data_IF_874876533387
#
_entry.id   IF_874876533387
#
_cell.length_a   1.000
_cell.length_b   1.000
_cell.length_c   1.000
_cell.angle_alpha   90.00
_cell.angle_beta   90.00
_cell.angle_gamma   90.00
#
_symmetry.space_group_name_H-M   'P 1'
#
loop_
_entity.id
_entity.type
_entity.pdbx_description
1 polymer ?
#
# COMPACT_ATOMS: atom_id res chain seq x y z
N UNK A 1 -46.59 -30.48 -12.81
CA UNK A 1 -44.93 -29.24 -13.16
C UNK A 1 -44.00 -30.31 -12.97
N UNK A 2 -43.36 -31.12 -14.34
CA UNK A 2 -42.18 -31.87 -14.03
C UNK A 2 -40.87 -31.02 -13.12
N UNK A 3 -40.78 -31.63 -12.92
CA UNK A 3 -39.35 -31.41 -11.70
C UNK A 3 -38.31 -31.87 -13.01
N UNK A 4 -37.10 -30.97 -13.64
CA UNK A 4 -36.45 -31.20 -14.67
C UNK A 4 -35.10 -31.88 -13.86
N UNK A 5 -34.90 -33.29 -13.84
CA UNK A 5 -33.93 -34.00 -12.83
C UNK A 5 -32.53 -33.63 -13.04
N UNK A 6 -31.30 -33.51 -12.75
CA UNK A 6 -30.41 -32.63 -12.49
C UNK A 6 -29.01 -33.41 -13.56
N UNK A 7 -29.39 -34.36 -14.13
CA UNK A 7 -28.99 -35.11 -15.34
C UNK A 7 -29.34 -34.33 -16.51
N UNK A 8 -30.49 -34.12 -16.77
CA UNK A 8 -31.07 -33.65 -18.08
C UNK A 8 -30.76 -31.78 -18.31
N UNK A 9 -30.42 -31.42 -16.84
CA UNK A 9 -29.37 -30.23 -16.70
C UNK A 9 -28.02 -29.85 -16.87
N UNK A 10 -27.51 -31.26 -17.08
CA UNK A 10 -26.09 -31.02 -17.30
C UNK A 10 -25.65 -31.10 -19.00
N UNK A 11 -27.01 -32.41 -19.56
CA UNK A 11 -26.93 -33.00 -20.75
C UNK A 11 -27.42 -31.63 -22.05
N UNK A 12 -28.21 -30.74 -21.24
CA UNK A 12 -28.18 -29.40 -21.95
C UNK A 12 -27.32 -28.17 -21.95
N UNK A 13 -26.01 -28.32 -21.19
CA UNK A 13 -24.76 -27.68 -20.97
C UNK A 13 -23.68 -28.12 -21.74
N UNK A 14 -24.01 -29.35 -22.34
CA UNK A 14 -22.92 -30.44 -23.38
C UNK A 14 -23.49 -30.22 -24.74
N UNK A 15 -24.73 -29.64 -25.24
CA UNK A 15 -25.21 -29.77 -26.25
C UNK A 15 -24.69 -27.92 -27.14
N UNK A 16 -24.36 -26.95 -26.36
CA UNK A 16 -24.58 -26.09 -27.22
C UNK A 16 -23.37 -25.91 -28.13
N UNK A 17 -23.75 -25.37 -29.15
CA UNK A 17 -23.13 -25.84 -30.76
C UNK A 17 -21.57 -24.89 -29.98
N UNK A 18 -20.92 -25.17 -30.32
CA UNK A 18 -19.19 -24.74 -30.86
C UNK A 18 -18.62 -24.43 -32.05
N UNK A 19 -19.49 -23.16 -32.70
CA UNK A 19 -19.39 -22.58 -33.90
C UNK A 19 -18.02 -22.20 -34.12
N UNK A 20 -16.97 -22.40 -34.58
CA UNK A 20 -15.75 -22.03 -34.68
C UNK A 20 -15.90 -20.79 -35.31
N UNK A 21 -15.99 -19.53 -35.72
CA UNK A 21 -16.09 -18.32 -36.54
C UNK A 21 -14.32 -18.23 -36.45
N UNK A 22 -13.52 -19.09 -37.72
CA UNK A 22 -12.48 -18.28 -37.61
C UNK A 22 -12.48 -16.68 -37.90
N UNK A 23 -12.31 -15.87 -36.50
CA UNK A 23 -12.09 -14.66 -37.52
C UNK A 23 -10.42 -13.94 -37.64
N UNK A 24 -10.44 -13.43 -38.08
CA UNK A 24 -9.02 -13.09 -38.90
C UNK A 24 -8.40 -12.49 -37.55
N UNK A 25 -6.47 -12.77 -37.94
CA UNK A 25 -5.95 -12.21 -36.61
C UNK A 25 -5.67 -10.63 -36.60
N UNK A 26 -5.70 -10.48 -38.05
CA UNK A 26 -5.44 -9.14 -38.15
C UNK A 26 -6.00 -7.81 -37.78
N UNK A 27 -7.44 -7.62 -37.11
CA UNK A 27 -8.36 -6.89 -36.74
C UNK A 27 -8.12 -6.54 -35.32
N UNK A 28 -7.87 -7.46 -34.57
CA UNK A 28 -7.81 -7.29 -32.86
C UNK A 28 -6.78 -6.39 -32.72
N UNK A 29 -5.66 -6.23 -33.16
CA UNK A 29 -4.81 -5.36 -32.80
C UNK A 29 -4.81 -3.79 -33.37
N UNK A 30 -5.48 -3.83 -34.10
CA UNK A 30 -6.29 -2.05 -34.66
C UNK A 30 -7.56 -1.69 -33.62
N UNK A 31 -8.05 -2.43 -33.43
CA UNK A 31 -9.25 -1.71 -32.10
C UNK A 31 -8.43 -1.93 -30.97
N UNK A 32 -7.59 -3.22 -30.32
CA UNK A 32 -6.81 -2.65 -29.55
C UNK A 32 -5.95 -1.41 -29.05
N UNK A 33 -5.73 -1.00 -30.21
CA UNK A 33 -4.67 0.23 -30.21
C UNK A 33 -5.39 1.66 -30.54
N UNK A 34 -6.75 1.28 -30.69
CA UNK A 34 -8.03 2.53 -31.14
C UNK A 34 -8.76 2.63 -29.79
N UNK A 35 -8.81 1.85 -28.97
CA UNK A 35 -9.46 1.69 -27.64
C UNK A 35 -8.15 2.47 -26.43
N UNK A 36 -7.09 1.90 -26.69
CA UNK A 36 -5.93 2.77 -26.25
C UNK A 36 -5.99 3.63 -26.12
N UNK A 37 -5.79 4.62 -27.42
CA UNK A 37 -5.39 5.70 -27.67
C UNK A 37 -6.85 6.91 -27.40
N UNK A 38 -8.05 6.55 -27.68
CA UNK A 38 -9.69 6.82 -27.45
C UNK A 38 -9.44 7.34 -25.57
N UNK A 39 -9.02 6.25 -24.96
CA UNK A 39 -8.74 6.19 -23.33
C UNK A 39 -7.88 7.20 -22.89
N UNK A 40 -6.52 7.08 -23.30
CA UNK A 40 -5.44 8.11 -23.07
C UNK A 40 -5.96 9.89 -23.60
N UNK A 41 -6.19 9.93 -24.64
CA UNK A 41 -7.25 11.28 -25.02
C UNK A 41 -8.09 11.55 -24.07
N UNK A 42 -8.93 11.24 -23.82
CA UNK A 42 -10.26 10.95 -22.94
C UNK A 42 -9.37 11.58 -20.99
N UNK A 43 -8.50 10.92 -20.63
CA UNK A 43 -8.21 10.87 -19.38
C UNK A 43 -6.96 12.21 -19.34
N UNK A 44 -6.26 12.51 -20.67
CA UNK A 44 -5.77 13.82 -20.56
C UNK A 44 -6.42 15.21 -20.22
N UNK A 45 -7.64 14.83 -20.74
CA UNK A 45 -8.93 15.82 -20.56
C UNK A 45 -9.48 16.11 -19.18
N UNK A 46 -9.00 15.43 -18.34
CA UNK A 46 -9.53 15.57 -16.58
C UNK A 46 -8.49 16.00 -16.01
N UNK A 47 -9.42 17.38 -15.30
CA UNK A 47 -8.76 17.75 -14.20
C UNK A 47 -7.37 17.25 -13.65
N UNK A 48 -6.14 18.04 -12.98
CA UNK A 48 -5.04 17.05 -12.60
C UNK A 48 -5.32 16.19 -11.16
N UNK A 49 -6.45 16.62 -10.80
CA UNK A 49 -7.22 15.86 -9.27
C UNK A 49 -7.05 14.56 -9.61
N UNK A 50 -7.68 13.88 -10.65
CA UNK A 50 -8.96 13.08 -11.44
C UNK A 50 -7.75 12.09 -12.54
N UNK A 51 -6.82 12.70 -12.81
CA UNK A 51 -6.06 11.84 -13.98
C UNK A 51 -5.65 10.88 -13.61
N UNK A 52 -5.06 10.24 -12.33
CA UNK A 52 -4.41 9.23 -12.21
C UNK A 52 -3.13 9.11 -12.76
N UNK A 53 -2.23 10.20 -12.56
CA UNK A 53 -1.05 10.11 -13.12
C UNK A 53 0.31 9.80 -12.25
N UNK A 54 -0.23 9.00 -10.89
CA UNK A 54 0.56 8.44 -9.88
C UNK A 54 1.44 6.99 -10.66
N UNK A 55 2.59 7.07 -10.64
CA UNK A 55 3.78 6.58 -10.50
C UNK A 55 4.11 5.91 -9.65
N UNK A 56 4.86 4.27 -10.11
CA UNK A 56 5.53 3.40 -8.95
C UNK A 56 6.56 3.76 -9.10
N UNK A 57 7.42 4.00 -7.75
CA UNK A 57 8.52 4.68 -7.41
C UNK A 57 9.53 3.16 -7.13
N UNK A 58 10.91 3.15 -7.78
CA UNK A 58 11.55 1.85 -7.49
C UNK A 58 12.14 1.94 -6.10
N UNK A 59 12.54 1.00 -5.80
CA UNK A 59 13.23 0.26 -4.45
C UNK A 59 14.27 1.19 -4.73
N UNK A 60 14.24 1.85 -3.35
CA UNK A 60 15.95 2.79 -3.03
C UNK A 60 16.77 1.81 -2.21
N UNK A 61 16.72 0.60 -2.66
CA UNK A 61 17.76 -0.69 -2.17
C UNK A 61 17.74 -1.95 -3.18
N UNK A 62 18.76 -2.41 -3.15
CA UNK A 62 18.76 -3.54 -3.87
C UNK A 62 17.72 -5.21 -2.90
N UNK A 63 16.98 -5.54 -3.40
CA UNK A 63 15.87 -6.55 -3.09
C UNK A 63 16.80 -7.61 -1.77
N UNK A 64 17.81 -8.30 -2.36
CA UNK A 64 18.13 -9.39 -2.00
C UNK A 64 19.07 -8.95 -0.99
N UNK A 65 19.33 -7.75 -0.60
CA UNK A 65 20.48 -7.10 0.61
C UNK A 65 19.87 -7.35 1.88
N UNK A 66 18.49 -7.60 1.70
CA UNK A 66 18.00 -7.19 3.22
C UNK A 66 18.03 -8.62 4.38
N UNK A 67 18.19 -8.33 5.40
CA UNK A 67 18.75 -9.54 6.74
C UNK A 67 17.54 -9.63 6.78
N UNK A 68 17.14 -11.00 6.53
CA UNK A 68 16.34 -11.87 7.51
C UNK A 68 14.85 -11.45 6.67
N UNK A 69 14.82 -10.65 5.43
CA UNK A 69 13.84 -10.43 4.40
C UNK A 69 14.18 -11.06 2.48
N UNK A 70 13.82 -11.87 2.48
CA UNK A 70 13.78 -12.08 1.37
C UNK A 70 13.37 -11.70 0.09
N UNK A 71 14.36 -11.96 -1.52
CA UNK A 71 13.96 -11.27 -2.62
C UNK A 71 12.69 -11.36 -3.38
N UNK A 72 12.31 -12.38 -2.80
CA UNK A 72 10.86 -12.96 -3.21
C UNK A 72 9.62 -11.88 -2.87
N UNK A 73 10.47 -11.86 -1.28
CA UNK A 73 8.63 -11.41 -0.49
C UNK A 73 9.30 -9.90 -0.78
N UNK A 74 10.65 -9.16 -0.96
CA UNK A 74 10.64 -7.77 -0.80
C UNK A 74 9.96 -7.34 -2.27
N UNK A 75 10.33 -8.70 -3.30
CA UNK A 75 9.96 -8.11 -5.07
C UNK A 75 8.41 -8.19 -5.14
N UNK A 76 7.65 -9.11 -4.45
CA UNK A 76 6.32 -9.12 -4.76
C UNK A 76 5.70 -8.11 -3.78
N UNK A 77 5.75 -7.85 -2.91
CA UNK A 77 5.73 -6.66 -1.96
C UNK A 77 5.34 -5.55 -2.94
N UNK A 78 6.58 -5.01 -3.37
CA UNK A 78 6.87 -3.98 -3.96
C UNK A 78 5.61 -3.69 -5.35
N UNK A 79 5.85 -5.06 -6.36
CA UNK A 79 5.22 -4.99 -7.39
C UNK A 79 3.74 -5.36 -6.99
N UNK A 80 3.29 -5.86 -6.04
CA UNK A 80 2.03 -6.74 -6.10
C UNK A 80 1.05 -5.72 -5.34
N UNK A 81 1.59 -5.36 -3.93
CA UNK A 81 0.72 -4.95 -2.75
C UNK A 81 1.36 -3.59 -3.28
N UNK A 82 2.08 -2.67 -3.23
CA UNK A 82 2.59 -1.10 -3.34
C UNK A 82 2.23 -1.14 -4.81
N UNK A 83 2.90 -1.37 -6.13
CA UNK A 83 2.09 -1.32 -7.69
C UNK A 83 0.44 -1.51 -7.73
N UNK A 84 -0.30 -2.43 -6.89
CA UNK A 84 -1.74 -2.60 -6.94
C UNK A 84 -1.98 -1.14 -6.52
N UNK A 85 -1.56 -1.10 -5.33
CA UNK A 85 -2.20 0.37 -4.59
C UNK A 85 -1.93 1.57 -5.90
N UNK A 86 -1.34 1.84 -6.54
CA UNK A 86 -0.87 2.71 -7.43
C UNK A 86 -1.87 2.77 -8.40
N UNK A 87 -1.53 1.34 -9.41
CA UNK A 87 -3.27 1.18 -10.05
C UNK A 87 -4.75 1.80 -9.76
N UNK A 88 -4.32 0.89 -8.64
CA UNK A 88 -6.30 1.14 -7.99
C UNK A 88 -6.44 2.84 -7.87
N UNK A 89 -5.31 3.23 -7.32
CA UNK A 89 -5.34 4.99 -6.94
C UNK A 89 -5.59 5.91 -8.59
N UNK A 90 -5.17 5.37 -9.17
CA UNK A 90 -5.39 5.73 -10.43
C UNK A 90 -6.53 5.76 -11.34
N UNK A 91 -7.19 4.61 -11.11
CA UNK A 91 -8.39 3.89 -11.49
C UNK A 91 -9.44 4.60 -10.76
N UNK A 92 -9.52 5.07 -9.75
CA UNK A 92 -10.35 5.39 -8.63
C UNK A 92 -10.56 6.85 -8.89
N UNK A 93 -9.48 7.68 -9.33
CA UNK A 93 -8.77 8.90 -9.61
C UNK A 93 -9.85 9.30 -10.85
N UNK A 94 -9.47 8.45 -11.95
CA UNK A 94 -10.37 8.54 -12.80
C UNK A 94 -11.50 8.35 -12.87
N UNK A 95 -12.13 7.43 -12.37
CA UNK A 95 -13.45 6.83 -12.01
C UNK A 95 -14.10 8.14 -11.30
N UNK A 96 -13.67 8.92 -10.57
CA UNK A 96 -14.50 9.81 -10.03
C UNK A 96 -14.61 11.22 -10.63
N UNK A 97 -13.57 11.40 -11.67
CA UNK A 97 -13.61 12.54 -12.71
C UNK A 97 -14.67 12.11 -13.94
N UNK A 98 -15.00 11.34 -13.90
CA UNK A 98 -15.86 11.10 -15.05
C UNK A 98 -17.15 10.56 -14.10
N UNK A 99 -17.08 10.90 -13.21
CA UNK A 99 -18.78 10.49 -12.48
C UNK A 99 -19.79 11.88 -13.05
N UNK A 100 -20.93 10.90 -13.35
CA UNK A 100 -22.45 12.05 -13.85
C UNK A 100 -22.34 13.25 -12.86
N UNK A 101 -22.52 14.60 -13.54
CA UNK A 101 -23.22 15.81 -12.35
C UNK A 101 -24.39 14.98 -11.47
N UNK A 102 -25.26 14.04 -12.08
CA UNK A 102 -26.49 13.53 -11.54
C UNK A 102 -25.97 12.37 -10.22
N UNK A 103 -24.92 12.08 -10.76
CA UNK A 103 -24.62 10.63 -9.80
C UNK A 103 -25.06 10.60 -8.21
N UNK A 104 -25.38 9.30 -8.24
CA UNK A 104 -26.22 9.81 -6.50
C UNK A 104 -24.99 9.48 -5.32
N UNK A 105 -25.46 10.63 -4.48
CA UNK A 105 -23.90 10.71 -3.40
C UNK A 105 -23.47 9.43 -3.19
N UNK A 106 -23.91 8.14 -2.94
CA UNK A 106 -23.68 7.07 -2.21
C UNK A 106 -22.38 6.50 -3.03
N UNK A 107 -22.48 6.78 -4.68
CA UNK A 107 -21.58 6.40 -5.55
C UNK A 107 -20.27 7.51 -5.31
N UNK A 108 -20.07 8.59 -5.63
CA UNK A 108 -19.28 9.74 -5.06
C UNK A 108 -18.56 9.13 -3.56
N UNK A 109 -19.18 8.65 -2.37
CA UNK A 109 -18.83 8.28 -1.15
C UNK A 109 -18.24 7.15 -1.20
N UNK A 110 -18.26 5.84 -1.49
CA UNK A 110 -18.00 4.90 -2.42
C UNK A 110 -16.34 4.92 -2.76
N UNK A 111 -16.13 5.75 -3.89
CA UNK A 111 -15.27 6.04 -4.52
C UNK A 111 -14.20 6.72 -3.81
N UNK A 112 -14.73 7.82 -2.83
CA UNK A 112 -13.75 8.61 -1.93
C UNK A 112 -13.08 7.70 -1.08
N UNK A 113 -13.97 6.71 -0.37
CA UNK A 113 -13.47 6.13 0.73
C UNK A 113 -12.21 4.95 0.09
N UNK A 114 -12.43 4.65 -0.90
CA UNK A 114 -11.67 3.81 -1.52
C UNK A 114 -10.27 4.63 -2.42
N UNK A 115 -10.46 5.72 -2.55
CA UNK A 115 -9.38 6.94 -2.78
C UNK A 115 -8.48 6.71 -1.50
N UNK A 116 -8.62 7.07 -0.58
CA UNK A 116 -8.44 7.21 0.61
C UNK A 116 -7.49 5.91 1.11
N UNK A 117 -8.26 5.01 1.02
CA UNK A 117 -7.54 3.71 1.27
C UNK A 117 -6.53 3.46 0.02
N UNK A 118 -6.43 3.56 -1.42
CA UNK A 118 -5.85 3.62 -2.18
C UNK A 118 -4.32 4.45 -2.05
N UNK A 119 -4.79 5.63 -1.41
CA UNK A 119 -4.10 6.88 -1.20
C UNK A 119 -3.26 6.43 -0.12
N UNK A 120 -3.46 6.12 0.92
CA UNK A 120 -2.73 5.61 2.23
C UNK A 120 -1.76 4.37 1.92
N UNK A 121 -2.33 3.63 1.21
CA UNK A 121 -1.79 2.24 1.21
C UNK A 121 -0.21 2.89 -0.16
N UNK A 122 -0.72 3.46 -1.18
CA UNK A 122 0.47 3.83 -1.82
C UNK A 122 1.51 4.20 -0.87
N UNK A 123 0.88 5.79 -0.45
CA UNK A 123 1.91 6.19 0.38
C UNK A 123 2.71 5.82 1.69
N UNK A 124 1.92 4.59 2.79
CA UNK A 124 2.99 4.22 3.79
C UNK A 124 3.67 3.11 3.42
N UNK A 125 3.31 2.57 1.98
CA UNK A 125 4.38 1.58 1.27
C UNK A 125 5.51 2.35 0.92
N UNK A 126 5.55 3.50 0.43
CA UNK A 126 6.21 4.10 -0.30
C UNK A 126 7.60 4.30 1.11
N UNK A 127 6.84 4.92 2.46
CA UNK A 127 7.63 5.14 3.54
C UNK A 127 8.13 3.83 4.13
N UNK A 128 7.53 2.87 4.24
CA UNK A 128 8.16 1.19 4.32
C UNK A 128 9.45 0.91 3.64
N UNK A 129 9.22 1.08 2.11
CA UNK A 129 10.37 0.95 1.46
C UNK A 129 11.76 1.67 1.87
N UNK A 130 11.55 3.18 2.15
CA UNK A 130 12.66 4.20 2.22
C UNK A 130 12.85 3.95 3.25
N UNK A 131 12.30 3.52 4.17
CA UNK A 131 12.62 2.90 5.62
C UNK A 131 13.71 1.69 6.23
N UNK A 132 13.91 1.02 4.55
CA UNK A 132 14.54 -0.01 4.79
C UNK A 132 15.95 -0.26 4.06
N UNK A 133 16.94 -1.01 4.15
CA UNK A 133 17.65 -0.67 2.99
C UNK A 133 18.78 -0.47 4.41
N UNK A 134 18.90 0.05 5.46
CA UNK A 134 20.02 0.64 6.32
C UNK A 134 20.68 -0.48 7.10
N UNK A 135 21.62 -0.05 7.99
CA UNK A 135 22.30 -1.27 8.90
C UNK A 135 21.49 -2.05 10.56
N UNK A 136 20.51 -1.11 10.99
CA UNK A 136 18.89 -1.39 11.85
C UNK A 136 20.28 0.08 13.00
N UNK A 137 20.98 0.45 12.71
CA UNK A 137 21.76 0.77 13.85
C UNK A 137 20.91 2.64 14.25
N UNK A 138 20.34 2.63 15.21
CA UNK A 138 19.71 4.05 15.51
C UNK A 138 20.98 5.07 15.66
N UNK A 139 21.12 6.03 15.01
CA UNK A 139 21.57 7.25 15.29
C UNK A 139 20.83 8.65 15.14
N UNK A 140 21.34 9.84 15.66
CA UNK A 140 21.12 11.17 15.07
C UNK A 140 19.79 11.33 15.84
N UNK A 141 19.52 12.52 14.81
CA UNK A 141 18.26 13.34 15.86
C UNK A 141 16.93 12.79 16.53
N UNK A 142 16.56 11.73 15.68
CA UNK A 142 15.46 10.53 16.00
C UNK A 142 15.54 10.14 17.22
N UNK A 143 16.63 9.69 17.25
CA UNK A 143 17.63 9.16 19.34
C UNK A 143 17.05 9.93 19.33
N UNK A 144 17.47 11.36 19.36
CA UNK A 144 17.14 12.31 20.79
C UNK A 144 16.00 12.98 20.91
N UNK A 145 14.81 12.69 19.71
CA UNK A 145 13.82 13.09 19.93
C UNK A 145 13.29 11.89 20.54
N UNK A 146 13.28 10.46 20.18
CA UNK A 146 12.59 9.32 21.12
C UNK A 146 13.28 9.59 23.09
N UNK A 147 14.24 9.28 23.12
CA UNK A 147 15.07 9.67 24.39
C UNK A 147 14.35 10.91 25.22
N UNK A 148 14.36 11.49 24.57
CA UNK A 148 13.20 13.25 24.91
C UNK A 148 11.85 12.37 25.42
N UNK A 149 11.16 12.00 24.88
CA UNK A 149 9.35 11.59 24.96
C UNK A 149 9.27 10.20 25.43
N UNK A 150 9.96 9.37 25.20
CA UNK A 150 9.98 7.78 25.92
C UNK A 150 10.73 7.76 27.30
N UNK A 151 11.88 8.73 27.34
CA UNK A 151 13.04 8.52 28.56
C UNK A 151 13.95 7.79 27.93
N UNK A 152 13.91 6.53 27.15
CA UNK A 152 14.82 5.98 26.50
C UNK A 152 14.64 5.19 25.47
N UNK A 153 15.48 4.79 24.70
CA UNK A 153 15.60 4.39 22.87
C UNK A 153 14.63 2.89 23.39
N UNK A 154 15.10 2.10 23.80
CA UNK A 154 14.85 0.90 24.41
C UNK A 154 13.66 0.81 24.95
N UNK A 155 12.82 2.11 25.73
CA UNK A 155 11.62 1.99 26.32
C UNK A 155 10.79 2.33 24.90
N UNK A 156 10.61 3.59 24.02
CA UNK A 156 10.11 3.24 22.31
C UNK A 156 10.40 1.62 21.61
N UNK A 157 11.52 1.52 21.58
CA UNK A 157 11.51 -0.16 20.91
C UNK A 157 10.51 -0.97 21.13
N UNK A 158 10.56 -1.41 22.33
CA UNK A 158 9.57 -1.82 23.27
C UNK A 158 8.00 -1.54 23.13
N UNK A 159 7.25 -0.57 23.28
CA UNK A 159 6.47 0.24 22.88
C UNK A 159 5.96 -0.33 21.27
N UNK A 160 7.10 0.26 20.66
CA UNK A 160 6.70 -0.22 18.71
C UNK A 160 6.90 -1.78 18.41
N UNK A 161 7.66 -2.61 19.27
CA UNK A 161 7.10 -3.89 18.55
C UNK A 161 6.20 -4.35 19.42
N UNK A 162 5.77 -4.25 20.68
CA UNK A 162 4.34 -4.33 21.53
C UNK A 162 3.26 -3.62 20.36
N UNK A 163 3.11 -2.82 20.13
CA UNK A 163 2.39 -2.12 19.02
C UNK A 163 2.36 -3.53 18.01
N UNK A 164 3.42 -3.69 16.89
CA UNK A 164 3.42 -4.72 16.04
C UNK A 164 3.03 -5.62 16.25
N UNK A 165 3.16 -6.07 17.37
CA UNK A 165 3.02 -7.75 17.99
C UNK A 165 1.18 -7.82 18.05
N UNK A 166 0.54 -6.99 18.48
CA UNK A 166 -0.56 -6.57 18.37
C UNK A 166 -1.54 -6.49 17.13
N UNK A 167 -1.01 -6.68 16.17
CA UNK A 167 -1.14 -6.58 14.81
C UNK A 167 -0.89 -7.75 14.28
N UNK A 168 -0.06 -9.16 14.95
CA UNK A 168 0.02 -10.27 13.86
C UNK A 168 -0.91 -10.91 14.19
N UNK A 169 -0.70 -11.58 12.69
CA UNK A 169 -2.00 -12.61 12.35
C UNK A 169 -2.86 -12.21 12.03
N UNK A 170 -3.31 -10.52 11.71
CA UNK A 170 -3.83 -9.60 10.85
C UNK A 170 -3.27 -8.72 9.80
N UNK A 171 -3.95 -7.60 10.14
CA UNK A 171 -3.66 -6.44 9.13
C UNK A 171 -3.32 -5.26 9.89
N UNK A 172 -2.41 -3.75 9.39
CA UNK A 172 -2.00 -3.04 9.68
C UNK A 172 -1.04 -2.36 9.58
N UNK A 173 -0.88 -1.74 10.46
CA UNK A 173 0.96 -1.22 10.48
C UNK A 173 1.11 -0.41 11.73
N UNK A 174 2.41 0.04 12.03
CA UNK A 174 2.97 0.44 13.38
C UNK A 174 3.89 2.00 12.52
N UNK A 175 3.32 3.15 13.04
CA UNK A 175 3.46 4.18 12.34
C UNK A 175 4.64 5.39 13.83
N UNK A 176 5.55 5.09 13.62
CA UNK A 176 6.27 6.52 14.48
C UNK A 176 5.90 7.49 14.28
N UNK A 177 4.97 8.96 14.43
CA UNK A 177 4.32 10.10 14.00
C UNK A 177 5.31 11.21 14.84
N UNK A 178 5.83 12.47 14.30
CA UNK A 178 5.57 13.20 14.76
C UNK A 178 4.33 14.17 15.03
N UNK A 179 4.03 14.58 16.12
CA UNK A 179 2.39 15.21 16.41
C UNK A 179 2.63 16.84 16.53
N UNK A 180 2.72 17.47 15.68
CA UNK A 180 2.87 19.07 15.55
C UNK A 180 2.08 19.73 17.12
N UNK A 181 1.06 19.23 17.34
CA UNK A 181 0.02 19.35 18.31
C UNK A 181 1.21 19.37 19.63
N UNK A 182 1.60 18.99 20.05
CA UNK A 182 1.89 18.56 20.94
C UNK A 182 3.73 18.56 21.32
N UNK A 183 4.28 18.43 19.76
CA UNK A 183 5.39 18.36 19.58
C UNK A 183 6.46 17.59 19.72
N UNK A 184 5.93 16.32 20.20
CA UNK A 184 6.66 14.92 20.51
C UNK A 184 6.22 13.95 19.10
N UNK A 185 6.95 12.59 19.86
CA UNK A 185 7.03 11.90 18.84
C UNK A 185 6.64 10.54 19.17
N UNK A 186 5.83 9.69 19.04
CA UNK A 186 4.48 8.90 19.04
C UNK A 186 4.76 7.48 18.23
N UNK A 187 4.32 6.18 18.98
CA UNK A 187 4.12 5.23 17.74
C UNK A 187 2.39 5.23 17.81
N UNK A 188 1.59 5.21 16.57
CA UNK A 188 0.42 5.12 16.55
C UNK A 188 0.12 3.71 15.87
N UNK A 189 -0.70 2.95 16.34
CA UNK A 189 -1.69 1.72 15.77
C UNK A 189 -2.81 2.43 14.74
N UNK A 190 -2.63 1.16 13.72
CA UNK A 190 -3.83 1.57 12.42
C UNK A 190 -3.86 -0.10 12.24
N UNK A 191 -5.76 -0.28 12.03
CA UNK A 191 -5.94 -1.44 11.44
C UNK A 191 -5.78 -2.09 9.99
N UNK A 192 -5.98 -0.93 9.21
CA UNK A 192 -5.81 -0.59 7.74
C UNK A 192 -5.47 0.49 7.33
N UNK A 193 -5.38 1.14 6.09
CA UNK A 193 -5.05 2.24 5.77
C UNK A 193 -5.75 3.24 5.37
N UNK A 194 -6.94 2.71 6.48
CA UNK A 194 -7.71 4.29 6.43
C UNK A 194 -7.60 4.86 7.89
N UNK A 195 -6.51 4.63 8.82
CA UNK A 195 -6.64 5.05 9.98
C UNK A 195 -5.36 5.99 10.50
N UNK A 196 -4.99 6.91 10.25
CA UNK A 196 -3.51 7.53 10.96
C UNK A 196 -3.80 8.84 11.50
N UNK A 197 -2.58 9.24 12.17
CA UNK A 197 -2.90 10.10 12.93
C UNK A 197 -3.47 11.90 12.14
N UNK A 198 -4.46 12.31 12.33
CA UNK A 198 -4.58 13.54 11.91
C UNK A 198 -3.77 14.36 11.64
N UNK A 199 -3.24 14.95 10.69
CA UNK A 199 -2.05 15.93 10.65
C UNK A 199 -0.65 15.90 11.25
N UNK A 200 -0.64 14.53 11.69
CA UNK A 200 1.01 13.63 11.89
C UNK A 200 1.65 13.74 10.67
N UNK A 201 2.71 13.75 11.11
CA UNK A 201 4.47 13.51 10.03
C UNK A 201 4.58 12.40 10.13
N UNK A 202 5.05 11.07 8.99
CA UNK A 202 5.10 9.73 9.70
C UNK A 202 6.65 9.63 9.40
N UNK A 203 7.71 9.36 10.39
CA UNK A 203 9.32 9.53 10.54
C UNK A 203 9.30 7.86 9.83
N UNK A 204 8.64 7.00 10.40
CA UNK A 204 9.01 5.42 10.79
C UNK A 204 7.43 4.76 10.52
N UNK A 205 7.88 4.18 9.40
CA UNK A 205 6.03 2.64 9.24
C UNK A 205 6.40 1.37 9.28
N UNK A 206 5.98 0.67 9.50
CA UNK A 206 6.74 -1.05 9.59
C UNK A 206 5.00 -1.61 9.11
N UNK A 207 4.89 -2.38 8.01
CA UNK A 207 3.58 -2.88 7.83
C UNK A 207 3.87 -4.75 8.78
N UNK A 208 2.35 -4.23 8.56
CA UNK A 208 2.30 -5.42 9.86
C UNK A 208 0.70 -6.33 9.14
N UNK A 209 0.69 -5.83 7.70
CA UNK A 209 -0.04 -6.86 6.68
C UNK A 209 0.60 -8.30 6.50
N UNK A 210 -0.18 -9.46 6.40
CA UNK A 210 0.69 -10.76 6.22
C UNK A 210 1.44 -10.69 5.21
N UNK A 211 1.23 -10.30 4.08
CA UNK A 211 1.99 -10.49 2.65
C UNK A 211 3.15 -9.15 3.14
N UNK A 212 3.45 -8.38 3.82
CA UNK A 212 4.46 -8.13 4.25
C UNK A 212 5.83 -9.14 5.27
N UNK A 213 5.39 -10.27 5.07
CA UNK A 213 5.99 -11.54 6.36
C UNK A 213 5.53 -12.89 6.23
N UNK A 214 4.58 -13.18 5.55
CA UNK A 214 3.84 -14.54 5.86
C UNK A 214 4.57 -15.40 5.23
N UNK A 215 5.48 -14.91 3.54
CA UNK A 215 5.91 -15.47 3.05
C UNK A 215 7.31 -16.35 3.23
N UNK A 216 8.49 -15.51 4.50
CA UNK A 216 9.42 -15.73 4.95
C UNK A 216 8.47 -16.32 6.70
N UNK A 217 8.09 -16.09 7.11
CA UNK A 217 7.76 -16.05 8.14
C UNK A 217 6.74 -16.81 8.87
N UNK A 218 5.61 -16.83 7.77
CA UNK A 218 4.25 -17.41 8.17
C UNK A 218 3.88 -17.11 9.44
N UNK A 219 3.24 -17.60 10.18
CA UNK A 219 2.65 -16.75 11.23
C UNK A 219 3.64 -15.88 12.42
N UNK A 220 4.87 -15.86 12.29
CA UNK A 220 6.07 -15.85 13.49
C UNK A 220 6.06 -14.47 12.85
N UNK A 221 5.11 -13.40 13.42
CA UNK A 221 5.34 -12.03 13.48
C UNK A 221 6.36 -11.27 14.23
N UNK A 222 7.20 -12.27 15.40
CA UNK A 222 8.22 -11.91 15.63
C UNK A 222 9.14 -11.71 15.46
N UNK A 223 9.80 -12.76 14.64
CA UNK A 223 10.72 -12.74 13.60
C UNK A 223 10.69 -12.03 12.77
N UNK A 224 9.82 -11.26 12.38
CA UNK A 224 9.69 -10.41 10.80
C UNK A 224 10.00 -9.24 11.58
N UNK A 225 9.61 -8.67 12.92
CA UNK A 225 9.58 -7.58 13.37
C UNK A 225 11.32 -7.36 13.49
N UNK A 226 11.71 -8.58 14.46
CA UNK A 226 13.41 -8.83 14.88
C UNK A 226 14.07 -8.15 13.31
N UNK A 227 13.72 -9.01 12.24
CA UNK A 227 14.29 -8.32 10.73
C UNK A 227 13.70 -7.16 10.21
N UNK A 228 12.69 -6.69 10.66
CA UNK A 228 12.63 -4.82 9.89
C UNK A 228 13.14 -4.37 10.56
N UNK A 229 13.71 -4.43 12.14
CA UNK A 229 14.60 -3.64 12.93
C UNK A 229 15.76 -3.81 12.52
N UNK A 230 16.44 -4.80 11.88
CA UNK A 230 17.85 -5.08 11.47
C UNK A 230 18.26 -4.24 10.02
N UNK A 231 17.07 -4.03 9.32
CA UNK A 231 17.36 -3.19 7.54
C UNK A 231 16.87 -2.04 8.22
N UNK A 232 16.23 -1.13 9.45
CA UNK A 232 16.02 -0.12 9.52
C UNK A 232 16.87 1.33 8.63
N UNK A 233 16.57 1.95 7.76
CA UNK A 233 17.25 2.88 7.58
C UNK A 233 17.46 4.45 8.50
N UNK A 234 18.16 4.51 9.36
CA UNK A 234 18.33 5.57 10.53
C UNK A 234 18.27 6.61 9.91
N UNK A 235 18.70 7.06 8.81
CA UNK A 235 19.14 8.05 8.05
C UNK A 235 18.33 8.77 7.00
N UNK A 236 16.89 7.82 6.45
CA UNK A 236 15.50 8.42 5.53
C UNK A 236 14.97 8.65 7.06
N UNK A 237 14.62 8.27 8.24
CA UNK A 237 13.90 8.57 9.60
C UNK A 237 14.57 10.12 9.97
N UNK A 238 15.73 10.42 10.17
CA UNK A 238 16.22 11.66 10.37
C UNK A 238 16.05 12.36 9.65
N UNK A 239 16.19 12.85 8.06
CA UNK A 239 15.89 13.58 7.30
C UNK A 239 14.18 13.70 7.27
N UNK A 240 13.06 12.69 7.93
CA UNK A 240 11.85 13.38 7.89
C UNK A 240 11.61 14.06 9.15
N UNK A 241 12.68 13.83 10.48
CA UNK A 241 12.24 13.95 12.05
C UNK A 241 12.71 15.66 11.66
N UNK A 242 13.67 16.01 10.96
CA UNK A 242 14.68 17.21 10.66
C UNK A 242 13.71 17.94 9.93
N UNK A 243 12.94 17.36 8.97
CA UNK A 243 11.85 18.24 8.21
C UNK A 243 10.92 18.33 8.65
N UNK A 244 10.34 17.70 9.84
CA UNK A 244 8.90 17.57 10.53
C UNK A 244 9.04 18.82 11.85
N UNK A 245 10.11 19.13 12.29
CA UNK A 245 10.37 20.17 13.35
C UNK A 245 9.83 21.54 12.44
N UNK A 246 9.14 22.39 13.56
CA UNK A 246 8.93 23.89 13.32
C UNK A 246 10.47 24.18 13.13
N UNK A 247 10.75 25.21 11.82
CA UNK A 247 11.84 25.97 11.80
C UNK A 247 12.19 27.27 12.46
N UNK A 248 12.94 27.01 13.48
CA UNK A 248 13.07 28.26 14.49
C UNK A 248 13.43 29.59 13.58
#
# INVERSE_FOLDING_TARGET
MNRMSRREALEMMLTGSVAAALMDFTSKGEVMAEETQQSGSAVSQLAPAYRGANQIKPLPFEAGKLKGLSEKLITSHHQNNYGGAVKRLNQIQQQIGSLPKDAAPYQMGSLKREELVATNSMILHEFYFDNLGGDGKASGTIVNLIKTHYGAYEAWEQDFRLTGMSLGGGSGWVILNYNPRDNAVHNYWSSDHTQTLAWGLQLLGMDMYEHAYQMDYGANAKGYIDAFFQNINWDAVNRRAEGARPRK
#
